data_IF_574012227555
#
_entry.id   IF_574012227555
#
_cell.length_a   1.000
_cell.length_b   1.000
_cell.length_c   1.000
_cell.angle_alpha   90.00
_cell.angle_beta   90.00
_cell.angle_gamma   90.00
#
_symmetry.space_group_name_H-M   'P 1'
#
loop_
_entity.id
_entity.type
_entity.pdbx_description
1 polymer ?
#
# COMPACT_ATOMS: atom_id res chain seq x y z
N UNK A 1 22.73 11.30 -3.24
CA UNK A 1 21.42 10.68 -2.72
C UNK A 1 20.19 10.78 -3.52
N UNK A 2 19.85 11.79 -3.67
CA UNK A 2 18.16 12.21 -3.68
C UNK A 2 17.17 11.84 -5.27
N UNK A 3 18.44 11.98 -6.46
CA UNK A 3 16.95 11.78 -7.67
C UNK A 3 16.69 10.28 -7.77
N UNK A 4 16.96 9.34 -7.76
CA UNK A 4 16.74 8.02 -7.86
C UNK A 4 15.25 8.06 -6.49
N UNK A 5 15.57 8.76 -5.32
CA UNK A 5 14.60 8.54 -3.99
C UNK A 5 12.88 9.25 -4.98
N UNK A 6 13.36 10.67 -5.43
CA UNK A 6 11.87 11.41 -6.21
C UNK A 6 11.76 9.95 -7.36
N UNK A 7 12.42 9.78 -8.01
CA UNK A 7 11.49 8.64 -9.44
C UNK A 7 11.31 7.19 -8.59
N UNK A 8 11.63 6.85 -8.05
CA UNK A 8 10.54 5.76 -6.78
C UNK A 8 10.01 6.16 -5.88
N UNK A 9 9.50 7.43 -5.83
CA UNK A 9 8.07 8.10 -4.92
C UNK A 9 7.54 8.29 -5.96
N UNK A 10 7.53 8.92 -7.33
CA UNK A 10 6.80 8.59 -8.45
C UNK A 10 5.95 7.42 -8.72
N UNK A 11 6.73 6.37 -8.73
CA UNK A 11 6.61 4.77 -9.27
C UNK A 11 5.78 4.72 -8.19
N UNK A 12 5.69 4.71 -6.80
CA UNK A 12 5.40 3.84 -5.49
C UNK A 12 4.20 4.95 -5.77
N UNK A 13 3.60 6.31 -5.66
CA UNK A 13 2.36 6.99 -6.00
C UNK A 13 1.69 6.66 -6.82
N UNK A 14 1.65 5.81 -8.09
CA UNK A 14 1.61 5.18 -9.02
C UNK A 14 0.89 4.04 -8.96
N UNK A 15 1.54 3.20 -8.18
CA UNK A 15 1.32 2.09 -7.51
C UNK A 15 -0.10 1.60 -6.76
N UNK A 16 0.55 3.18 -5.66
CA UNK A 16 -0.65 3.12 -4.46
C UNK A 16 -1.79 3.61 -4.88
N UNK A 17 -2.19 4.49 -5.94
CA UNK A 17 -2.71 4.68 -6.63
C UNK A 17 -3.56 3.67 -7.58
N UNK A 18 -3.13 3.54 -8.26
CA UNK A 18 -3.85 2.19 -9.36
C UNK A 18 -4.67 1.16 -7.63
N UNK A 19 -4.01 0.77 -6.73
CA UNK A 19 -4.68 0.08 -5.69
C UNK A 19 -5.55 0.41 -4.94
N UNK A 20 -5.59 1.83 -5.31
CA UNK A 20 -7.12 2.25 -4.80
C UNK A 20 -6.82 3.27 -3.43
N UNK A 21 -5.14 3.34 -2.86
CA UNK A 21 -4.58 3.71 -1.53
C UNK A 21 -4.73 2.48 -0.19
N UNK A 22 -4.85 0.87 -1.05
CA UNK A 22 -5.02 0.12 0.07
C UNK A 22 -3.56 -0.94 0.13
N UNK A 23 -2.81 -0.51 -1.17
CA UNK A 23 -1.06 -1.58 -0.89
C UNK A 23 -0.31 -0.96 0.23
N UNK A 24 0.04 -1.59 1.29
CA UNK A 24 1.50 -1.35 2.03
C UNK A 24 2.96 -1.33 1.56
N UNK A 25 3.80 -0.99 1.80
CA UNK A 25 4.93 -1.43 1.35
C UNK A 25 5.24 -2.44 0.97
N UNK A 26 4.94 -3.58 1.70
CA UNK A 26 5.11 -4.89 1.20
C UNK A 26 4.45 -5.48 -0.52
N UNK A 27 3.11 -4.80 -0.85
CA UNK A 27 2.60 -4.80 -1.94
C UNK A 27 2.99 -4.59 -2.85
N UNK A 28 3.11 -2.98 -2.20
CA UNK A 28 4.16 -2.09 -3.60
C UNK A 28 5.33 -2.95 -3.96
N UNK A 29 5.92 -3.14 -3.18
CA UNK A 29 7.37 -3.68 -3.11
C UNK A 29 6.79 -5.06 -4.38
N UNK A 30 6.52 -5.78 -4.51
CA UNK A 30 5.83 -7.14 -5.15
C UNK A 30 5.89 -6.90 -6.70
N UNK A 31 4.54 -5.13 -6.70
CA UNK A 31 4.61 -4.34 -8.07
C UNK A 31 5.48 -4.16 -8.52
N UNK A 32 6.36 -3.38 -7.75
CA UNK A 32 7.19 -2.79 -8.39
C UNK A 32 8.41 -3.78 -8.58
N UNK A 33 8.96 -4.93 -8.20
CA UNK A 33 9.62 -6.36 -8.42
C UNK A 33 9.30 -6.65 -10.13
N UNK A 34 7.94 -6.77 -9.86
CA UNK A 34 7.35 -7.71 -11.48
C UNK A 34 7.81 -6.40 -12.36
N UNK A 35 7.53 -5.26 -12.43
CA UNK A 35 7.65 -4.52 -13.38
C UNK A 35 9.42 -4.28 -13.67
N UNK A 36 10.27 -5.29 -12.96
CA UNK A 36 11.47 -5.06 -12.96
C UNK A 36 12.38 -4.35 -12.32
N UNK A 37 12.01 -3.96 -11.03
CA UNK A 37 13.10 -2.64 -10.55
C UNK A 37 13.05 -3.47 -9.15
N UNK A 38 14.38 -3.61 -8.82
CA UNK A 38 15.21 -4.30 -7.97
C UNK A 38 15.66 -3.50 -6.58
N UNK A 39 14.06 -3.34 -5.96
CA UNK A 39 14.53 -2.06 -5.03
C UNK A 39 13.86 -2.94 -3.42
N UNK A 40 14.37 -2.38 -2.57
CA UNK A 40 14.34 -3.11 -0.94
C UNK A 40 12.80 -2.98 -0.68
N UNK A 41 12.28 -3.67 -0.43
CA UNK A 41 10.88 -3.39 1.03
C UNK A 41 11.34 -2.38 1.95
N UNK A 42 12.38 -2.02 2.87
CA UNK A 42 13.00 -1.39 3.49
C UNK A 42 12.93 0.67 2.97
N UNK A 43 13.42 0.20 1.79
CA UNK A 43 13.82 1.49 0.80
C UNK A 43 12.23 2.09 0.59
N UNK A 44 11.38 1.25 0.05
CA UNK A 44 9.81 1.47 -0.15
C UNK A 44 8.93 2.23 0.80
N UNK A 45 9.28 1.13 2.01
CA UNK A 45 8.93 1.64 3.56
C UNK A 45 9.31 3.05 4.19
N UNK A 46 10.69 2.99 3.85
CA UNK A 46 11.01 4.81 4.39
C UNK A 46 10.73 5.63 3.50
N UNK A 47 10.44 5.57 2.29
CA UNK A 47 10.40 6.96 1.16
C UNK A 47 8.52 6.45 1.57
N UNK A 48 7.49 5.95 1.76
CA UNK A 48 6.26 5.91 2.07
C UNK A 48 6.16 6.74 3.51
N UNK A 49 7.16 6.25 4.55
CA UNK A 49 6.59 7.10 5.69
C UNK A 49 7.54 8.47 5.42
N UNK A 50 8.26 8.70 4.62
CA UNK A 50 8.26 10.32 4.76
C UNK A 50 7.77 11.00 3.54
N UNK A 51 7.22 10.59 3.22
CA UNK A 51 5.49 11.28 2.43
C UNK A 51 4.74 11.01 2.72
N UNK A 52 4.07 10.59 4.19
CA UNK A 52 2.92 10.24 4.88
C UNK A 52 2.19 9.20 3.50
N UNK A 53 2.52 8.41 2.65
CA UNK A 53 1.71 7.66 2.33
C UNK A 53 1.70 5.94 3.14
N UNK A 54 0.12 6.15 3.56
CA UNK A 54 0.10 4.92 4.44
C UNK A 54 -1.59 4.59 3.74
N UNK A 55 -1.59 3.32 4.11
CA UNK A 55 -2.87 2.63 3.19
C UNK A 55 -4.08 2.71 4.28
N UNK A 56 -5.24 3.41 3.64
CA UNK A 56 -6.51 3.27 4.11
C UNK A 56 -6.94 2.68 4.96
N UNK A 57 -6.91 2.46 6.58
CA UNK A 57 -6.87 1.26 7.00
C UNK A 57 -9.02 1.20 7.57
N UNK A 58 -9.48 0.18 6.81
CA UNK A 58 -10.66 0.02 6.93
C UNK A 58 -10.90 -0.56 8.44
N UNK A 59 -11.76 0.19 8.97
CA UNK A 59 -11.89 -0.72 10.01
C UNK A 59 -13.03 -2.18 10.28
N UNK A 60 -12.67 -2.60 11.45
CA UNK A 60 -13.26 -3.83 11.32
C UNK A 60 -14.77 -3.51 10.99
N UNK A 61 -15.40 -4.77 10.38
CA UNK A 61 -16.92 -4.61 10.24
C UNK A 61 -17.49 -5.54 11.17
N UNK A 62 -18.58 -4.86 11.63
CA UNK A 62 -19.38 -5.81 12.70
C UNK A 62 -19.47 -6.92 12.25
N UNK A 63 -19.62 -8.37 12.93
CA UNK A 63 -20.68 -9.86 12.41
C UNK A 63 -21.96 -9.07 12.16
N UNK A 64 -22.53 -10.15 10.96
CA UNK A 64 -23.73 -10.04 10.95
C UNK A 64 -24.11 -11.25 11.98
N UNK A 65 -24.49 -10.64 12.55
CA UNK A 65 -25.49 -11.86 13.31
C UNK A 65 -27.03 -12.38 12.49
N UNK A 66 -26.80 -13.62 12.46
CA UNK A 66 -28.38 -13.94 12.21
C UNK A 66 -29.43 -13.91 13.17
N UNK A 67 -30.30 -12.94 12.77
CA UNK A 67 -31.71 -12.57 13.32
C UNK A 67 -32.44 -13.69 13.53
N UNK A 68 -32.27 -15.04 13.94
CA UNK A 68 -33.51 -16.19 14.06
C UNK A 68 -34.50 -15.40 14.89
N UNK A 69 -35.88 -14.82 13.97
CA UNK A 69 -37.27 -14.53 14.47
C UNK A 69 -38.06 -15.90 14.90
N UNK A 70 -37.95 -16.63 16.39
CA UNK A 70 -38.74 -17.53 16.60
C UNK A 70 -39.81 -16.55 16.81
N UNK A 71 -41.05 -17.53 16.43
CA UNK A 71 -42.36 -17.42 16.33
C UNK A 71 -43.08 -18.35 17.39
#
# INVERSE_FOLDING_TARGET
>A
RNRRDRELLVLIRKAFSDSRHSYGSRRIHAVLMADGERISERRIARIMRENDISPKKTGPQPPVTTRANHK
#
